data_IF_112340354824
#
_entry.id   IF_112340354824
#
_cell.length_a   1.000
_cell.length_b   1.000
_cell.length_c   1.000
_cell.angle_alpha   90.00
_cell.angle_beta   90.00
_cell.angle_gamma   90.00
#
_symmetry.space_group_name_H-M   'P 1'
#
loop_
_entity.id
_entity.type
_entity.pdbx_description
1 polymer ?
#
# COMPACT_ATOMS: atom_id res chain seq x y z
N UNK A 1 39.78 9.91 -21.77
CA UNK A 1 38.65 10.73 -22.24
C UNK A 1 37.17 9.61 -23.05
N UNK A 2 35.82 9.79 -22.09
CA UNK A 2 34.95 10.37 -21.53
C UNK A 2 33.94 9.45 -20.75
N UNK A 3 33.67 9.14 -19.31
CA UNK A 3 32.53 8.93 -18.72
C UNK A 3 31.42 9.17 -19.33
N UNK A 4 30.90 8.06 -20.22
CA UNK A 4 29.72 8.02 -20.65
C UNK A 4 28.53 8.61 -19.75
N UNK A 5 28.02 10.10 -19.76
CA UNK A 5 27.13 10.53 -19.03
C UNK A 5 25.62 9.57 -18.92
N UNK A 6 25.41 9.01 -18.08
CA UNK A 6 24.06 8.35 -17.94
C UNK A 6 22.56 9.27 -17.83
N UNK A 7 21.93 9.09 -18.63
CA UNK A 7 21.04 9.90 -18.57
C UNK A 7 20.06 10.46 -17.64
N UNK A 8 19.71 12.02 -17.68
CA UNK A 8 18.96 12.52 -15.93
C UNK A 8 18.11 12.01 -16.29
N UNK A 9 17.09 11.41 -15.34
CA UNK A 9 16.00 10.76 -14.83
C UNK A 9 14.98 12.18 -14.99
N UNK A 10 14.27 12.41 -15.52
CA UNK A 10 13.24 13.54 -15.39
C UNK A 10 12.21 12.89 -14.13
N UNK A 11 12.66 12.97 -12.56
CA UNK A 11 11.58 12.49 -11.79
C UNK A 11 10.10 13.31 -11.55
N UNK A 12 9.68 12.43 -12.08
CA UNK A 12 7.71 12.53 -11.96
C UNK A 12 7.51 12.58 -10.57
N UNK A 13 6.97 13.82 -9.81
CA UNK A 13 6.91 13.73 -8.93
C UNK A 13 5.38 12.88 -8.78
N UNK A 14 5.61 12.26 -7.26
CA UNK A 14 4.46 11.44 -6.78
C UNK A 14 3.25 12.07 -6.57
N UNK A 15 1.93 11.11 -7.40
CA UNK A 15 0.66 11.59 -7.89
C UNK A 15 -0.16 12.48 -6.41
N UNK A 16 0.17 11.58 -5.34
CA UNK A 16 0.06 12.09 -3.91
C UNK A 16 1.05 12.72 -3.03
N UNK A 17 2.50 13.49 -3.61
CA UNK A 17 3.34 14.34 -3.31
C UNK A 17 3.80 13.42 -2.23
N UNK A 18 4.73 14.26 -1.31
CA UNK A 18 5.55 13.90 -0.21
C UNK A 18 4.85 13.54 1.20
N UNK A 19 4.42 12.45 1.88
CA UNK A 19 3.82 12.06 3.49
C UNK A 19 4.13 13.55 3.90
N UNK A 20 3.15 13.86 4.52
CA UNK A 20 3.66 15.79 5.17
C UNK A 20 4.19 15.23 6.85
N UNK A 21 4.58 15.76 7.45
CA UNK A 21 5.33 15.63 8.69
C UNK A 21 4.79 16.20 9.79
N UNK A 22 4.45 15.26 10.87
CA UNK A 22 3.41 15.49 12.34
C UNK A 22 4.51 16.23 13.05
N UNK A 23 5.16 17.51 12.64
CA UNK A 23 6.00 18.54 13.43
C UNK A 23 5.95 18.77 14.52
N UNK A 24 4.66 19.10 14.87
CA UNK A 24 4.09 19.48 16.07
C UNK A 24 3.55 18.70 17.24
N UNK A 25 3.35 17.10 16.40
CA UNK A 25 3.79 16.27 17.41
C UNK A 25 2.15 15.81 17.56
N UNK A 26 0.70 16.32 17.10
CA UNK A 26 -0.67 16.71 17.34
C UNK A 26 -1.00 14.89 17.61
N UNK A 27 -0.14 14.17 16.87
CA UNK A 27 -0.79 12.79 16.90
C UNK A 27 0.15 11.68 17.45
N UNK A 28 1.05 12.32 18.03
CA UNK A 28 2.42 11.66 18.78
C UNK A 28 2.28 10.59 19.66
N UNK A 29 0.45 10.72 20.72
CA UNK A 29 0.25 10.27 21.77
C UNK A 29 0.24 8.76 21.53
N UNK A 30 -1.47 8.94 20.44
CA UNK A 30 -1.38 7.59 19.24
C UNK A 30 -0.78 7.16 18.67
N UNK A 31 0.34 7.82 18.02
CA UNK A 31 1.74 7.20 17.13
C UNK A 31 2.93 5.97 18.52
N UNK A 32 2.36 6.90 19.46
CA UNK A 32 3.31 6.75 20.48
C UNK A 32 2.76 5.05 21.40
N UNK A 33 1.28 4.85 21.46
CA UNK A 33 0.68 3.85 21.88
C UNK A 33 0.57 3.13 20.69
N UNK A 34 0.24 3.14 19.37
CA UNK A 34 0.84 1.81 18.30
C UNK A 34 2.21 1.54 18.32
N UNK A 35 3.18 1.81 18.31
CA UNK A 35 4.86 1.77 18.30
C UNK A 35 4.55 0.68 19.70
N UNK A 36 4.58 0.99 21.06
CA UNK A 36 4.12 0.51 22.37
C UNK A 36 3.25 -0.99 21.63
N UNK A 37 2.03 -0.81 21.22
CA UNK A 37 1.73 -2.16 20.73
C UNK A 37 2.28 -3.26 19.86
N UNK A 38 3.09 -1.95 18.85
CA UNK A 38 3.86 -3.37 17.77
C UNK A 38 4.98 -4.08 18.64
N UNK A 39 5.59 -3.02 19.69
CA UNK A 39 6.86 -3.67 20.03
C UNK A 39 6.50 -4.99 21.00
N UNK A 40 5.69 -4.85 21.92
CA UNK A 40 5.36 -5.66 22.82
C UNK A 40 4.40 -6.92 21.66
N UNK A 41 3.73 -6.78 20.62
CA UNK A 41 3.85 -8.34 20.23
C UNK A 41 4.82 -8.29 19.23
N UNK A 42 6.00 -8.09 19.92
CA UNK A 42 7.31 -8.73 19.01
C UNK A 42 7.53 -8.09 17.46
N UNK A 43 6.74 -7.29 16.47
CA UNK A 43 6.86 -6.83 15.55
C UNK A 43 5.70 -7.53 14.65
N UNK A 44 4.06 -8.01 15.48
CA UNK A 44 2.90 -8.45 14.88
C UNK A 44 2.20 -7.12 14.72
N UNK A 45 2.20 -6.17 13.76
CA UNK A 45 1.37 -5.11 13.57
C UNK A 45 0.09 -5.52 13.15
N UNK A 46 -0.35 -7.09 12.50
CA UNK A 46 -1.77 -6.87 12.38
C UNK A 46 -2.65 -6.91 13.71
N UNK A 47 -2.21 -7.60 15.02
CA UNK A 47 -3.42 -7.32 16.23
C UNK A 47 -3.29 -5.52 16.66
N UNK A 48 -2.46 -4.45 15.86
CA UNK A 48 -2.19 -3.30 16.48
C UNK A 48 -3.21 -1.94 15.17
N UNK A 49 -3.81 -3.11 14.83
CA UNK A 49 -4.59 -1.88 13.57
C UNK A 49 -5.44 -1.24 13.84
N UNK A 50 -6.51 -1.53 15.10
CA UNK A 50 -6.72 -0.60 15.62
C UNK A 50 -6.49 0.63 15.89
N UNK A 51 -5.05 0.91 16.48
CA UNK A 51 -4.42 1.99 17.11
C UNK A 51 -3.84 2.28 15.79
N UNK A 52 -3.45 2.00 14.53
CA UNK A 52 -3.32 2.41 13.88
C UNK A 52 -4.29 3.09 12.73
N UNK A 53 -5.57 2.62 12.65
CA UNK A 53 -6.62 3.11 12.10
C UNK A 53 -6.81 4.83 12.73
N UNK A 54 -7.04 4.87 14.23
CA UNK A 54 -6.62 5.57 15.41
C UNK A 54 -5.80 7.02 14.63
N UNK A 55 -4.41 6.53 14.24
CA UNK A 55 -3.40 7.22 14.35
C UNK A 55 -3.61 8.13 12.99
N UNK A 56 -3.96 6.91 11.78
CA UNK A 56 -4.60 7.38 10.41
C UNK A 56 -5.80 8.72 10.74
N UNK A 57 -6.34 8.33 11.43
CA UNK A 57 -7.60 9.15 11.89
C UNK A 57 -7.19 10.88 12.47
N UNK A 58 -6.90 10.60 13.14
CA UNK A 58 -6.05 11.67 14.26
C UNK A 58 -5.14 12.66 12.61
N UNK A 59 -4.70 11.90 11.84
CA UNK A 59 -3.50 12.69 10.73
C UNK A 59 -4.48 13.74 10.16
N UNK A 60 -5.72 12.55 9.75
CA UNK A 60 -6.83 13.45 8.83
C UNK A 60 -7.28 14.72 9.36
N UNK A 61 -7.98 14.31 10.74
CA UNK A 61 -9.06 15.08 11.34
C UNK A 61 -7.48 16.67 11.74
N UNK A 62 -6.45 16.65 11.32
CA UNK A 62 -5.40 17.79 11.63
C UNK A 62 -5.34 17.84 10.48
N UNK A 63 -5.55 18.05 9.42
CA UNK A 63 -4.88 17.91 7.71
C UNK A 63 -3.64 17.56 7.69
N UNK A 64 -2.86 16.77 8.61
CA UNK A 64 -1.72 16.41 8.44
C UNK A 64 -1.62 14.99 7.59
N UNK A 65 -3.22 14.56 6.42
CA UNK A 65 -3.20 13.75 5.22
C UNK A 65 -4.28 14.13 4.65
N UNK A 66 -4.22 13.84 3.56
CA UNK A 66 -5.69 14.13 2.47
C UNK A 66 -6.77 13.49 3.26
N UNK A 67 -7.99 13.86 2.90
CA UNK A 67 -9.32 13.66 3.55
C UNK A 67 -9.68 12.26 2.82
N UNK A 68 -8.89 10.55 3.33
CA UNK A 68 -9.67 9.70 2.30
C UNK A 68 -10.29 8.88 3.46
N UNK A 69 -11.22 8.13 3.08
CA UNK A 69 -11.79 6.92 4.21
C UNK A 69 -10.54 6.06 4.38
N UNK A 70 -10.70 5.45 6.03
CA UNK A 70 -9.82 4.69 6.26
C UNK A 70 -10.19 3.20 5.52
N UNK A 71 -11.00 3.03 5.07
CA UNK A 71 -11.09 1.47 3.93
C UNK A 71 -10.06 1.89 2.62
N UNK A 72 -9.45 2.73 2.61
CA UNK A 72 -8.93 3.14 1.00
C UNK A 72 -7.24 2.36 2.02
N UNK A 73 -7.13 3.07 2.81
CA UNK A 73 -6.01 2.54 3.60
C UNK A 73 -5.62 1.14 4.13
N UNK A 74 -7.07 0.42 3.77
CA UNK A 74 -7.22 -1.36 4.24
C UNK A 74 -7.32 -1.19 5.15
N UNK A 75 -8.17 -0.60 6.28
CA UNK A 75 -8.79 -0.92 7.47
C UNK A 75 -9.95 -1.32 6.99
N UNK A 76 -10.14 -2.18 8.06
CA UNK A 76 -11.84 -3.04 7.89
C UNK A 76 -12.63 -2.09 9.11
N UNK A 77 -14.16 -2.21 9.34
CA UNK A 77 -14.50 -1.48 9.81
C UNK A 77 -14.61 -2.20 11.46
N UNK A 78 -14.77 -3.12 12.02
CA UNK A 78 -13.68 -3.88 13.04
C UNK A 78 -12.37 -2.92 13.53
N UNK A 79 -11.51 -2.67 12.57
CA UNK A 79 -10.44 -2.11 13.09
C UNK A 79 -10.92 -0.14 13.59
N UNK A 80 -11.84 0.04 12.77
CA UNK A 80 -12.15 1.45 13.38
C UNK A 80 -12.93 2.00 14.36
N UNK A 81 -14.37 0.45 14.45
CA UNK A 81 -15.26 0.54 15.59
C UNK A 81 -14.68 0.61 17.01
N UNK A 82 -13.40 -0.46 17.09
CA UNK A 82 -13.17 -0.50 18.57
C UNK A 82 -12.59 0.60 19.55
N UNK A 83 -13.31 1.27 19.88
CA UNK A 83 -13.18 2.49 21.01
C UNK A 83 -12.56 1.38 21.95
N UNK A 84 -11.76 1.98 22.36
CA UNK A 84 -11.37 1.47 24.08
C UNK A 84 -12.92 1.63 25.02
N UNK A 85 -13.46 0.72 25.28
CA UNK A 85 -14.19 0.19 25.96
C UNK A 85 -15.08 1.72 26.44
N UNK A 86 -16.02 2.75 25.77
CA UNK A 86 -17.05 3.31 26.50
C UNK A 86 -17.47 3.71 25.58
N UNK A 87 -19.13 3.51 25.65
CA UNK A 87 -20.33 3.38 24.78
C UNK A 87 -20.95 4.17 24.32
N UNK A 88 -21.73 4.40 23.05
CA UNK A 88 -22.90 5.65 22.61
C UNK A 88 -22.04 6.21 21.52
N UNK A 89 -22.50 5.96 20.30
CA UNK A 89 -23.99 6.36 19.70
C UNK A 89 -24.25 6.03 18.07
N UNK A 90 -25.08 5.66 17.61
CA UNK A 90 -25.47 4.61 16.53
C UNK A 90 -26.19 5.55 15.83
N UNK A 91 -25.20 5.87 14.53
CA UNK A 91 -25.58 6.29 13.02
C UNK A 91 -25.56 4.84 11.90
N UNK A 92 -26.24 4.83 11.46
CA UNK A 92 -26.30 3.50 9.83
C UNK A 92 -24.99 3.59 9.48
N UNK A 93 -24.08 3.04 9.26
CA UNK A 93 -23.01 2.92 8.52
C UNK A 93 -23.24 1.99 7.11
N UNK A 94 -23.20 2.96 5.83
CA UNK A 94 -23.11 2.34 4.04
C UNK A 94 -22.43 1.56 4.28
N UNK A 95 -22.36 0.30 4.06
CA UNK A 95 -21.25 -0.69 4.04
C UNK A 95 -20.94 -1.05 2.56
N UNK A 96 -19.65 -0.22 2.08
CA UNK A 96 -19.25 -0.61 0.71
C UNK A 96 -19.32 -1.89 -0.10
N UNK A 97 -19.92 -2.89 0.27
CA UNK A 97 -20.11 -4.21 -0.01
C UNK A 97 -20.21 -4.30 -1.39
N UNK A 98 -20.84 -3.65 -2.11
CA UNK A 98 -21.58 -3.64 -3.59
C UNK A 98 -20.36 -3.17 -4.50
N UNK A 99 -19.09 -2.74 -3.54
CA UNK A 99 -18.02 -2.27 -4.69
C UNK A 99 -16.50 -2.84 -4.62
N UNK A 100 -16.71 -4.07 -4.28
CA UNK A 100 -15.45 -4.59 -4.22
C UNK A 100 -14.94 -5.91 -4.40
N UNK A 101 -14.13 -6.35 -5.88
CA UNK A 101 -14.67 -7.38 -6.84
C UNK A 101 -13.17 -8.17 -5.52
N UNK A 102 -13.34 -9.40 -5.47
CA UNK A 102 -12.55 -10.64 -5.04
C UNK A 102 -11.34 -10.55 -5.31
N UNK A 103 -10.66 -9.99 -4.41
CA UNK A 103 -8.99 -10.41 -4.47
C UNK A 103 -8.36 -11.52 -4.77
N UNK A 104 -8.20 -11.69 -6.38
CA UNK A 104 -7.72 -12.85 -6.41
C UNK A 104 -5.97 -13.25 -6.04
N UNK A 105 -5.68 -14.12 -5.97
CA UNK A 105 -4.71 -15.17 -5.11
C UNK A 105 -2.85 -14.44 -5.49
N UNK A 106 -2.11 -13.97 -4.93
CA UNK A 106 -1.35 -13.47 -4.48
C UNK A 106 -0.12 -13.96 -5.65
N UNK A 107 0.28 -13.16 -6.83
CA UNK A 107 0.97 -12.78 -8.06
C UNK A 107 2.42 -13.43 -7.27
N UNK A 108 2.78 -13.35 -6.44
CA UNK A 108 4.15 -13.96 -5.78
C UNK A 108 4.93 -15.24 -6.42
N UNK A 109 3.97 -15.92 -6.68
CA UNK A 109 3.96 -17.34 -7.57
C UNK A 109 4.78 -17.31 -8.63
N UNK A 110 4.40 -16.36 -9.39
CA UNK A 110 4.99 -16.13 -10.67
C UNK A 110 6.16 -15.03 -10.98
N UNK A 111 6.97 -15.46 -10.94
CA UNK A 111 8.27 -14.25 -11.51
C UNK A 111 8.15 -13.59 -12.48
N UNK A 112 8.18 -12.20 -12.24
CA UNK A 112 7.85 -10.50 -12.88
C UNK A 112 9.32 -10.07 -13.17
N UNK A 113 9.80 -9.86 -14.22
CA UNK A 113 10.92 -9.30 -14.36
C UNK A 113 10.37 -7.90 -15.20
N UNK A 114 10.16 -6.96 -15.42
CA UNK A 114 9.98 -5.37 -15.60
C UNK A 114 8.95 -5.14 -16.45
N UNK A 115 7.78 -5.92 -15.48
CA UNK A 115 6.38 -6.35 -15.50
C UNK A 115 5.83 -7.09 -16.57
N UNK A 116 6.60 -8.14 -17.08
CA UNK A 116 6.56 -9.32 -18.19
C UNK A 116 6.62 -10.22 -16.95
N UNK A 117 5.70 -11.35 -17.46
CA UNK A 117 5.90 -13.06 -16.50
C UNK A 117 7.31 -13.47 -17.18
N UNK A 118 7.93 -14.13 -16.22
CA UNK A 118 9.09 -14.91 -16.83
C UNK A 118 9.26 -16.13 -16.95
N UNK A 119 8.03 -16.57 -17.09
CA UNK A 119 7.48 -17.67 -17.16
C UNK A 119 6.78 -18.12 -18.80
N UNK A 120 6.06 -16.59 -19.06
CA UNK A 120 5.35 -16.97 -20.64
C UNK A 120 6.89 -16.38 -21.39
N UNK A 121 8.03 -15.45 -20.71
CA UNK A 121 8.95 -15.10 -21.73
C UNK A 121 10.11 -16.33 -22.22
N UNK A 122 10.07 -17.08 -20.97
CA UNK A 122 11.48 -18.62 -21.33
C UNK A 122 10.39 -19.46 -22.42
N UNK A 123 9.22 -19.72 -22.33
CA UNK A 123 8.10 -20.37 -23.04
C UNK A 123 8.13 -20.05 -24.62
N UNK A 124 8.51 -18.18 -24.49
CA UNK A 124 7.82 -18.04 -26.39
C UNK A 124 9.39 -17.64 -26.48
N UNK A 125 11.09 -17.70 -25.86
CA UNK A 125 11.95 -17.75 -26.54
C UNK A 125 12.51 -19.23 -26.28
N UNK A 126 11.96 -20.45 -26.28
CA UNK A 126 12.39 -21.39 -26.33
C UNK A 126 11.83 -22.10 -27.67
N UNK A 127 10.92 -21.21 -28.25
CA UNK A 127 9.88 -21.65 -29.34
C UNK A 127 10.78 -21.79 -30.51
N UNK A 128 10.97 -22.72 -31.37
CA UNK A 128 11.23 -22.86 -32.89
C UNK A 128 11.74 -21.68 -33.59
N UNK A 129 10.01 -21.45 -33.84
CA UNK A 129 8.94 -20.66 -34.61
C UNK A 129 9.78 -19.52 -34.40
N UNK A 130 9.86 -18.83 -33.16
CA UNK A 130 10.07 -17.53 -32.91
C UNK A 130 11.61 -17.43 -33.16
N UNK A 131 12.44 -18.13 -32.84
CA UNK A 131 13.90 -18.11 -33.27
C UNK A 131 14.03 -17.88 -34.82
N UNK A 132 13.06 -19.01 -35.73
CA UNK A 132 13.46 -18.46 -37.18
C UNK A 132 12.56 -17.86 -37.43
N UNK A 133 11.41 -16.82 -36.92
CA UNK A 133 10.85 -15.63 -37.70
C UNK A 133 12.05 -13.93 -37.16
N UNK A 134 12.58 -14.48 -36.15
CA UNK A 134 13.30 -13.56 -35.46
C UNK A 134 14.88 -13.67 -36.57
N UNK A 135 15.22 -14.64 -37.59
CA UNK A 135 16.56 -14.53 -37.85
C UNK A 135 16.24 -14.19 -39.59
N UNK A 136 14.16 -14.22 -40.20
CA UNK A 136 14.14 -13.68 -41.51
C UNK A 136 13.54 -12.18 -41.67
N UNK A 137 12.54 -11.73 -40.07
CA UNK A 137 12.44 -10.59 -40.52
C UNK A 137 13.26 -9.34 -39.62
N UNK A 138 14.70 -9.92 -39.79
CA UNK A 138 16.16 -8.91 -39.29
C UNK A 138 17.18 -8.23 -40.80
#
# INVERSE_FOLDING_TARGET
>A
MSASQAPRLTVIPPDRGSFPLDHEGVCKEVSDRYLKCVQRLKGNAFDCRNLAAQYMKCRIDNNLLAEEPLTNFGFREKDITQEPGDALTTKPIVTGDSLVRQREDRKESQGFVAGQSVVENYARDQSLLSRFLSKFLG
#
